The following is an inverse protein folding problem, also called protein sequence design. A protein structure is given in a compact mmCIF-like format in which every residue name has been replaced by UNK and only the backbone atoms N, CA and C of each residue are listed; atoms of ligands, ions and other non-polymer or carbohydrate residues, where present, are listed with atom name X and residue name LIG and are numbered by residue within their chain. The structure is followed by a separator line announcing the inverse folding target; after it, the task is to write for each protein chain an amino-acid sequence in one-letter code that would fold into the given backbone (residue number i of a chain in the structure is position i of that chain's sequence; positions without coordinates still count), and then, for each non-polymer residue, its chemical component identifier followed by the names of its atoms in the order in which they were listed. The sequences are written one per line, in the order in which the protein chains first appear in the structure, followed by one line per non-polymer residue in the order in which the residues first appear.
data_IF_462540349818
#
_entry.id   IF_462540349818
#
_cell.length_a   1.000
_cell.length_b   1.000
_cell.length_c   1.000
_cell.angle_alpha   90.00
_cell.angle_beta   90.00
_cell.angle_gamma   90.00
#
_symmetry.space_group_name_H-M   'P 1'
#
loop_
_entity.id
_entity.type
_entity.pdbx_description
1 polymer ?
#
# COMPACT_ATOMS: atom_id res chain seq x y z
N UNK A 1 6.15 -4.83 -8.46
CA UNK A 1 6.92 -3.65 -9.19
C UNK A 1 5.77 -2.24 -9.51
N UNK A 2 5.85 -1.42 -8.91
CA UNK A 2 4.69 -0.35 -8.71
C UNK A 2 4.94 0.86 -10.63
N UNK A 3 3.68 0.51 -11.17
CA UNK A 3 3.34 0.84 -12.30
C UNK A 3 2.22 1.59 -12.12
N UNK A 4 2.12 3.64 -12.08
CA UNK A 4 1.34 4.23 -12.59
C UNK A 4 0.28 4.05 -13.59
N UNK A 5 -0.80 3.54 -12.98
CA UNK A 5 -1.86 3.78 -14.28
C UNK A 5 -2.66 4.75 -14.10
N UNK A 6 -2.91 6.03 -15.52
CA UNK A 6 -3.50 6.83 -15.16
C UNK A 6 -4.63 7.45 -14.15
N UNK A 7 -5.04 8.11 -13.55
CA UNK A 7 -5.93 7.93 -12.43
C UNK A 7 -5.83 7.49 -11.11
N UNK A 8 -5.44 8.55 -10.40
CA UNK A 8 -5.78 7.90 -8.51
C UNK A 8 -5.29 6.15 -8.16
N UNK A 9 -4.52 5.80 -8.91
CA UNK A 9 -4.45 4.52 -8.48
C UNK A 9 -3.06 3.84 -8.74
N UNK A 10 -2.72 3.06 -7.83
CA UNK A 10 -1.14 2.55 -7.88
C UNK A 10 -1.35 0.69 -8.01
N UNK A 11 -0.78 0.63 -8.17
CA UNK A 11 -0.13 -1.43 -8.22
C UNK A 11 0.40 -1.42 -6.80
N UNK A 12 -0.21 -2.12 -5.87
CA UNK A 12 0.58 -2.45 -4.46
C UNK A 12 0.54 -4.13 -4.37
N UNK A 13 1.65 -4.61 -4.56
CA UNK A 13 1.90 -5.76 -4.09
C UNK A 13 1.93 -6.05 -2.53
N UNK A 14 1.18 -6.83 -2.45
CA UNK A 14 0.83 -7.44 -0.83
C UNK A 14 1.79 -8.41 -0.63
N UNK A 15 1.15 -8.68 1.22
CA UNK A 15 2.10 -9.95 1.70
C UNK A 15 1.65 -11.16 1.33
N UNK A 16 -0.02 -10.92 0.64
CA UNK A 16 -0.33 -12.35 0.27
C UNK A 16 0.46 -13.11 -0.92
N UNK A 17 1.22 -12.25 -1.69
CA UNK A 17 1.99 -12.06 -2.93
C UNK A 17 0.92 -11.71 -4.42
N UNK A 18 -0.44 -10.89 -3.73
CA UNK A 18 -1.28 -10.79 -4.69
C UNK A 18 -1.24 -8.78 -5.20
N UNK A 19 -0.79 -8.87 -6.43
CA UNK A 19 -0.67 -7.77 -6.71
C UNK A 19 -2.09 -6.74 -6.91
N UNK A 20 -2.24 -6.08 -6.22
CA UNK A 20 -3.78 -5.17 -6.04
C UNK A 20 -4.18 -3.64 -6.92
N UNK A 21 -4.80 -3.04 -7.19
CA UNK A 21 -5.43 -2.26 -7.74
C UNK A 21 -5.82 -1.16 -6.87
N UNK A 22 -4.95 -0.38 -6.03
CA UNK A 22 -5.45 0.70 -4.96
C UNK A 22 -5.78 1.58 -5.17
N UNK A 23 -7.09 2.36 -4.83
CA UNK A 23 -7.33 4.03 -5.41
C UNK A 23 -6.59 4.55 -4.07
N UNK A 24 -5.79 5.82 -4.31
CA UNK A 24 -5.73 7.04 -3.25
C UNK A 24 -6.83 7.47 -2.80
N UNK A 25 -7.55 7.86 -1.66
CA UNK A 25 -8.45 8.95 -1.64
C UNK A 25 -7.85 10.14 -1.37
N UNK A 26 -8.49 10.82 -1.82
CA UNK A 26 -8.16 12.50 -2.19
C UNK A 26 -7.78 12.73 -0.43
N UNK A 27 -8.51 12.45 0.59
CA UNK A 27 -7.53 13.32 1.81
C UNK A 27 -6.58 12.26 2.21
N UNK A 28 -5.55 11.06 1.76
CA UNK A 28 -4.65 10.89 1.56
C UNK A 28 -3.41 11.53 0.66
N UNK A 29 -4.14 11.31 -0.29
CA UNK A 29 -3.49 12.33 -1.83
C UNK A 29 -2.95 13.76 -1.09
N UNK A 30 -4.01 14.38 -0.52
CA UNK A 30 -3.42 16.28 0.69
C UNK A 30 -2.62 15.71 1.32
N UNK A 31 -2.38 15.01 2.52
CA UNK A 31 -1.69 14.65 3.28
C UNK A 31 -0.38 13.81 3.54
N UNK A 32 -0.57 13.16 1.83
CA UNK A 32 0.85 11.99 2.06
C UNK A 32 1.41 11.88 0.75
N UNK A 33 2.57 12.47 0.54
CA UNK A 33 2.87 11.88 -0.98
C UNK A 33 3.22 10.44 -0.70
N UNK A 34 2.88 9.60 -1.69
CA UNK A 34 3.07 8.44 -1.56
C UNK A 34 3.94 7.99 -2.88
N UNK A 35 5.36 7.13 -2.48
CA UNK A 35 6.46 7.07 -3.89
C UNK A 35 6.95 5.55 -3.73
N UNK A 36 7.41 5.35 -4.85
CA UNK A 36 7.85 4.00 -4.47
C UNK A 36 9.17 3.05 -3.26
N UNK A 37 8.50 2.12 -2.89
CA UNK A 37 9.18 1.84 -1.76
C UNK A 37 8.23 1.82 -0.42
N UNK A 38 6.97 3.12 -0.48
CA UNK A 38 6.37 3.11 0.68
C UNK A 38 5.17 2.27 1.04
N UNK A 39 5.80 1.54 2.47
CA UNK A 39 4.71 0.65 2.57
C UNK A 39 3.54 1.22 3.31
N UNK A 40 2.28 0.62 2.89
CA UNK A 40 1.64 1.38 2.76
C UNK A 40 0.13 0.40 3.32
N UNK A 41 -0.94 0.70 4.48
CA UNK A 41 -1.87 -0.02 4.27
C UNK A 41 -3.35 0.01 3.84
N UNK A 42 -3.93 -0.83 2.92
CA UNK A 42 -4.57 -1.28 1.99
C UNK A 42 -5.81 -1.63 2.60
N UNK A 43 -6.97 -1.32 2.13
CA UNK A 43 -8.37 -1.79 2.68
C UNK A 43 -9.47 -2.77 1.77
N UNK A 44 -9.23 -3.90 1.12
CA UNK A 44 -9.78 -4.17 0.26
C UNK A 44 -11.30 -4.22 0.01
N UNK A 45 -11.72 -4.30 -0.87
CA UNK A 45 -13.44 -4.24 -1.48
C UNK A 45 -14.15 -5.33 -1.03
N UNK A 46 -14.81 -5.35 -0.67
CA UNK A 46 -15.91 -6.61 0.02
C UNK A 46 -15.80 -7.64 -1.52
N UNK A 47 -16.96 -6.65 -2.54
CA UNK A 47 -17.14 -6.94 -3.75
C UNK A 47 -16.13 -6.96 -4.62
N UNK A 48 -14.77 -6.60 -4.32
CA UNK A 48 -13.77 -6.96 -5.34
C UNK A 48 -12.55 -6.79 -4.98
N UNK A 49 -11.87 -8.32 -4.51
CA UNK A 49 -10.90 -8.48 -3.76
C UNK A 49 -9.75 -7.96 -4.41
N UNK A 50 -9.45 -7.93 -5.93
CA UNK A 50 -8.12 -7.55 -6.78
C UNK A 50 -8.40 -5.98 -6.07
N UNK A 51 -9.56 -5.17 -6.03
CA UNK A 51 -9.16 -3.67 -5.68
C UNK A 51 -9.14 -3.24 -4.39
N UNK A 52 -8.71 -2.50 -3.57
CA UNK A 52 -8.41 -1.95 -1.98
C UNK A 52 -8.67 0.08 -2.39
N UNK A 53 -8.46 0.50 -1.60
CA UNK A 53 -8.15 1.58 -0.83
C UNK A 53 -7.04 1.92 -0.40
N UNK A 54 -6.01 2.62 -0.20
CA UNK A 54 -5.21 3.63 0.49
C UNK A 54 -5.74 4.17 2.02
N UNK A 55 -5.12 3.84 3.19
CA UNK A 55 -5.93 4.09 4.52
C UNK A 55 -4.48 5.11 4.99
N UNK A 56 -3.48 4.31 5.34
CA UNK A 56 -2.62 4.73 6.05
C UNK A 56 -1.28 4.57 4.82
N UNK A 57 -0.62 5.48 5.22
CA UNK A 57 1.18 5.18 4.60
C UNK A 57 2.29 5.38 6.27
N UNK A 58 3.06 4.15 6.15
CA UNK A 58 4.06 4.14 7.35
C UNK A 58 5.07 4.97 6.65
N UNK A 59 5.96 5.57 7.55
CA UNK A 59 6.94 6.32 7.46
C UNK A 59 8.14 5.14 7.41
N UNK A 60 9.60 5.41 6.95
CA UNK A 60 10.62 4.49 7.00
C UNK A 60 10.94 3.93 8.60
N UNK A 61 10.45 4.97 9.51
CA UNK A 61 11.29 4.33 10.92
C UNK A 61 9.84 3.02 11.56
N UNK A 62 8.46 3.70 11.15
CA UNK A 62 7.49 2.85 11.25
C UNK A 62 7.29 1.58 10.88
N UNK A 63 8.23 1.21 9.20
CA UNK A 63 7.77 0.03 8.84
C UNK A 63 9.09 -0.77 9.46
N UNK A 64 10.35 0.10 10.24
CA UNK A 64 11.43 -0.59 10.60
C UNK A 64 10.78 -1.12 11.55
N UNK A 65 10.21 -0.31 12.57
CA UNK A 65 9.45 -0.94 13.44
C UNK A 65 8.52 -2.41 13.69
N UNK A 66 7.89 -1.91 12.29
CA UNK A 66 6.69 -3.17 12.07
C UNK A 66 7.60 -4.47 11.52
N UNK A 67 8.88 -4.25 10.99
CA UNK A 67 9.89 -5.11 10.81
C UNK A 67 10.37 -6.32 11.50
N UNK A 68 11.01 -5.22 12.87
CA UNK A 68 11.61 -5.79 14.08
C UNK A 68 10.22 -6.56 15.03
N UNK A 69 9.17 -6.24 14.86
CA UNK A 69 8.29 -6.86 15.25
C UNK A 69 7.54 -7.98 15.00
N UNK A 70 7.99 -8.63 13.46
CA UNK A 70 7.89 -9.69 13.10
C UNK A 70 6.76 -9.75 12.00
N UNK A 71 5.79 -8.29 11.71
CA UNK A 71 4.43 -8.48 11.10
C UNK A 71 4.95 -8.17 9.76
N UNK A 72 6.42 -8.07 8.87
CA UNK A 72 6.20 -7.35 7.93
C UNK A 72 6.97 -8.47 7.15
N UNK A 73 7.24 -9.62 7.64
CA UNK A 73 8.06 -10.76 7.40
C UNK A 73 8.14 -11.59 6.04
N UNK A 74 6.58 -10.93 5.25
CA UNK A 74 6.19 -11.88 4.31
C UNK A 74 6.39 -10.86 2.69
N UNK A 75 7.07 -9.71 2.98
CA UNK A 75 7.49 -8.81 1.71
C UNK A 75 8.71 -8.84 1.36
N UNK A 76 8.70 -9.09 0.24
CA UNK A 76 9.78 -9.32 -0.55
C UNK A 76 10.42 -7.28 -0.18
N UNK A 77 11.42 -7.30 0.46
CA UNK A 77 11.93 -6.03 0.39
C UNK A 77 13.40 -5.98 0.10
#
# INVERSE_FOLDING_TARGET
MLQLFGGDQIKVSCEDGIERMCRIPGKIKKRVWIRERDIVIVRLWDFQPIKADIIWRYTGVQAEHLKKKGFLNKLPL
#
